data_IF_733992848420
#
_entry.id   IF_733992848420
#
_cell.length_a   1.000
_cell.length_b   1.000
_cell.length_c   1.000
_cell.angle_alpha   90.00
_cell.angle_beta   90.00
_cell.angle_gamma   90.00
#
_symmetry.space_group_name_H-M   'P 1'
#
loop_
_entity.id
_entity.type
_entity.pdbx_description
1 polymer ?
#
# COMPACT_ATOMS: atom_id res chain seq x y z
N UNK A 1 14.72 -11.99 4.08
CA UNK A 1 14.77 -10.41 4.95
C UNK A 1 14.10 -9.12 4.49
N UNK A 2 14.55 -8.71 3.34
CA UNK A 2 14.19 -7.91 2.84
C UNK A 2 12.42 -7.75 2.59
N UNK A 3 11.85 -8.69 1.91
CA UNK A 3 10.18 -8.63 2.01
C UNK A 3 9.89 -8.88 3.56
N UNK A 4 10.39 -9.37 4.33
CA UNK A 4 9.92 -9.51 6.30
C UNK A 4 10.10 -8.01 6.33
N UNK A 5 11.10 -7.35 6.01
CA UNK A 5 11.30 -6.15 6.49
C UNK A 5 10.29 -4.99 5.71
N UNK A 6 9.84 -5.38 4.71
CA UNK A 6 8.88 -4.49 4.10
C UNK A 6 7.24 -5.01 4.65
N UNK A 7 6.88 -6.43 5.08
CA UNK A 7 5.88 -6.93 5.76
C UNK A 7 5.80 -6.44 6.86
N UNK A 8 6.87 -5.50 7.89
CA UNK A 8 6.88 -5.03 9.05
C UNK A 8 6.97 -3.88 8.84
N UNK A 9 7.18 -2.62 7.77
CA UNK A 9 6.86 -1.50 7.77
C UNK A 9 5.38 -1.43 7.25
N UNK A 10 4.87 -2.09 6.77
CA UNK A 10 3.38 -2.33 6.25
C UNK A 10 2.54 -2.73 7.23
N UNK A 11 2.87 -3.38 8.08
CA UNK A 11 2.23 -3.73 9.55
C UNK A 11 2.19 -2.60 10.41
N UNK A 12 3.47 -1.89 10.88
CA UNK A 12 3.59 -0.53 11.28
C UNK A 12 2.79 0.42 11.13
N UNK A 13 2.50 1.11 9.89
CA UNK A 13 1.71 1.41 9.05
C UNK A 13 0.19 1.11 9.19
N UNK A 14 -0.24 0.14 9.06
CA UNK A 14 -1.44 -0.85 9.33
C UNK A 14 -2.08 -0.54 10.63
N UNK A 15 -1.39 -0.42 11.73
CA UNK A 15 -1.53 0.56 13.00
C UNK A 15 -1.77 2.02 13.52
N UNK A 16 -1.25 2.45 12.33
CA UNK A 16 -1.28 4.12 12.69
C UNK A 16 -2.48 4.43 12.03
N UNK A 17 -3.03 5.73 13.00
CA UNK A 17 -4.17 5.90 12.98
C UNK A 17 -4.11 7.37 11.96
N UNK A 18 -4.79 8.46 12.01
CA UNK A 18 -4.36 9.50 11.11
C UNK A 18 -4.10 10.44 11.83
N UNK A 19 -3.96 10.54 13.05
CA UNK A 19 -2.97 11.11 13.94
C UNK A 19 -1.60 10.64 14.97
N UNK A 20 -1.65 9.95 14.07
CA UNK A 20 0.05 9.14 14.75
C UNK A 20 1.05 10.15 13.99
N UNK A 21 2.06 10.14 15.39
CA UNK A 21 3.13 10.73 15.74
C UNK A 21 4.21 10.85 14.44
N UNK A 22 4.45 11.93 13.14
CA UNK A 22 5.62 12.04 12.24
C UNK A 22 6.31 10.85 12.86
N UNK A 23 7.28 11.74 13.35
CA UNK A 23 8.12 11.56 14.00
C UNK A 23 8.85 9.83 14.52
N UNK A 24 7.89 9.43 14.95
CA UNK A 24 7.70 7.81 15.58
C UNK A 24 7.04 6.39 14.55
N UNK A 25 5.92 6.11 14.92
CA UNK A 25 5.57 5.12 14.10
C UNK A 25 5.37 4.82 12.04
N UNK A 26 5.30 6.50 11.49
CA UNK A 26 5.31 6.67 10.36
C UNK A 26 6.56 6.70 10.09
N UNK A 27 7.74 7.00 10.73
CA UNK A 27 9.40 7.59 10.28
C UNK A 27 9.63 5.97 10.36
N UNK A 28 9.34 5.29 11.58
CA UNK A 28 10.19 4.32 11.30
C UNK A 28 9.81 3.24 10.08
N UNK A 29 8.14 3.63 10.01
CA UNK A 29 7.59 2.02 9.32
C UNK A 29 7.89 2.71 7.99
N UNK A 30 8.59 4.24 6.99
CA UNK A 30 9.44 4.11 6.07
C UNK A 30 10.74 3.49 6.09
N UNK A 31 11.30 3.61 7.55
CA UNK A 31 12.80 3.18 7.18
C UNK A 31 13.14 1.55 7.33
N UNK A 32 11.83 0.33 7.83
CA UNK A 32 11.86 -0.58 7.54
C UNK A 32 11.00 -1.07 6.21
N UNK A 33 10.27 -0.11 4.97
CA UNK A 33 10.22 -0.31 3.59
C UNK A 33 11.17 0.34 2.71
N UNK A 34 12.01 1.33 3.38
CA UNK A 34 13.73 1.36 2.40
C UNK A 34 14.33 0.25 2.70
N UNK A 35 15.16 0.52 4.01
CA UNK A 35 15.70 -0.90 4.21
C UNK A 35 14.96 -2.65 3.53
N UNK A 36 14.10 -2.59 3.41
CA UNK A 36 12.93 -4.04 2.72
C UNK A 36 13.65 -3.88 1.26
N UNK A 37 13.51 -2.92 0.90
CA UNK A 37 13.71 -2.54 -1.18
C UNK A 37 15.15 -2.53 -0.93
N UNK A 38 15.78 -1.86 -0.13
CA UNK A 38 17.17 -1.91 -0.66
C UNK A 38 17.50 -3.54 -0.43
N UNK A 39 17.47 -4.14 0.38
CA UNK A 39 17.64 -5.48 0.79
C UNK A 39 17.20 -6.78 -0.15
N UNK A 40 16.00 -6.38 -1.27
CA UNK A 40 15.41 -7.27 -1.82
C UNK A 40 15.95 -6.88 -3.83
N UNK A 41 16.03 -5.74 -3.78
CA UNK A 41 16.60 -5.36 -5.22
C UNK A 41 17.53 -6.15 -5.93
N UNK A 42 18.42 -5.89 -5.44
CA UNK A 42 19.65 -6.00 -5.80
C UNK A 42 19.80 -7.77 -5.59
N UNK A 43 20.10 -7.94 -4.79
CA UNK A 43 20.25 -9.77 -4.60
C UNK A 43 18.85 -10.55 -5.32
N UNK A 44 17.98 -9.83 -5.84
CA UNK A 44 16.77 -10.70 -6.28
C UNK A 44 17.17 -10.63 -7.73
N UNK A 45 17.63 -9.81 -8.67
CA UNK A 45 18.03 -9.06 -9.94
C UNK A 45 19.30 -10.17 -9.97
N UNK A 46 20.14 -10.49 -9.01
CA UNK A 46 21.47 -11.15 -8.99
C UNK A 46 21.39 -12.54 -9.30
N UNK A 47 19.93 -12.89 -8.32
CA UNK A 47 19.66 -14.51 -8.34
C UNK A 47 18.53 -14.63 -9.49
N UNK A 48 18.18 -14.30 -10.43
CA UNK A 48 17.44 -14.72 -11.70
C UNK A 48 18.48 -14.19 -12.87
N UNK A 49 19.67 -13.02 -12.76
CA UNK A 49 20.37 -13.17 -13.79
C UNK A 49 21.57 -14.00 -13.49
N UNK A 50 22.36 -14.27 -12.43
CA UNK A 50 23.55 -15.15 -12.26
C UNK A 50 23.33 -16.33 -12.59
N UNK A 51 22.03 -17.04 -12.78
CA UNK A 51 21.86 -18.22 -13.13
C UNK A 51 21.65 -18.36 -15.15
N UNK A 52 21.74 -17.34 -15.60
CA UNK A 52 21.61 -17.48 -16.97
C UNK A 52 23.46 -17.49 -17.89
N UNK A 53 23.29 -18.25 -19.04
CA UNK A 53 24.49 -17.94 -20.03
C UNK A 53 24.72 -16.85 -20.14
N UNK A 54 25.81 -15.94 -20.49
CA UNK A 54 26.28 -14.50 -20.98
C UNK A 54 25.12 -14.28 -22.55
N UNK A 55 24.99 -15.08 -22.85
CA UNK A 55 24.40 -15.00 -24.80
C UNK A 55 23.26 -14.44 -24.31
N UNK A 56 21.85 -14.95 -22.90
CA UNK A 56 21.01 -14.71 -22.95
C UNK A 56 20.60 -14.21 -21.85
N UNK A 57 21.50 -13.48 -21.41
CA UNK A 57 21.41 -12.35 -20.14
C UNK A 57 20.57 -11.09 -20.99
N UNK A 58 20.87 -10.80 -22.12
CA UNK A 58 19.97 -9.67 -22.59
C UNK A 58 18.09 -9.98 -22.72
N UNK A 59 18.28 -11.38 -22.78
CA UNK A 59 16.04 -11.73 -22.89
C UNK A 59 15.92 -12.22 -21.20
N UNK A 60 16.93 -12.61 -20.59
CA UNK A 60 16.56 -12.41 -19.09
C UNK A 60 16.20 -11.32 -18.14
N UNK A 61 17.06 -10.25 -18.12
CA UNK A 61 16.82 -8.74 -18.04
C UNK A 61 15.37 -8.62 -18.81
N UNK A 62 15.64 -8.38 -19.78
CA UNK A 62 14.03 -8.08 -20.37
C UNK A 62 12.77 -8.77 -19.70
N UNK A 63 12.70 -10.58 -19.48
CA UNK A 63 11.53 -10.96 -18.50
C UNK A 63 11.74 -10.36 -17.33
N UNK A 64 13.00 -10.41 -16.45
CA UNK A 64 13.28 -9.78 -15.27
C UNK A 64 12.27 -8.17 -15.05
N UNK A 65 12.39 -7.57 -15.88
CA UNK A 65 12.13 -5.86 -15.88
C UNK A 65 10.40 -6.16 -16.24
N UNK A 66 10.29 -6.99 -17.19
CA UNK A 66 8.30 -7.17 -17.43
C UNK A 66 7.86 -7.70 -16.04
N UNK A 67 8.64 -8.47 -15.62
CA UNK A 67 7.81 -9.24 -14.22
C UNK A 67 8.01 -7.95 -13.38
N UNK A 68 8.63 -6.93 -13.24
CA UNK A 68 8.69 -6.57 -11.83
C UNK A 68 7.61 -4.97 -12.38
N UNK A 69 7.70 -4.69 -13.82
CA UNK A 69 6.45 -3.98 -13.63
C UNK A 69 4.66 -4.49 -14.21
N UNK A 70 4.59 -5.80 -14.56
CA UNK A 70 3.73 -6.39 -13.86
C UNK A 70 3.48 -6.24 -12.10
N UNK A 71 4.03 -7.14 -11.52
CA UNK A 71 4.11 -6.85 -10.49
C UNK A 71 3.78 -5.96 -9.60
N UNK A 72 4.64 -4.57 -10.10
CA UNK A 72 4.03 -3.41 -9.46
C UNK A 72 3.05 -2.81 -9.94
N UNK A 73 2.58 -3.10 -11.20
CA UNK A 73 0.66 -2.81 -11.72
C UNK A 73 0.09 -3.65 -10.64
N UNK A 74 -0.10 -4.90 -11.06
CA UNK A 74 -0.70 -5.72 -10.09
C UNK A 74 -0.85 -5.26 -9.02
N UNK A 75 0.36 -4.52 -8.00
CA UNK A 75 0.40 -4.70 -6.59
C UNK A 75 -0.34 -2.75 -6.77
N UNK A 76 0.10 -2.20 -7.28
CA UNK A 76 -1.02 -1.08 -7.21
C UNK A 76 -2.86 -1.30 -7.59
N UNK A 77 -3.20 -1.70 -8.65
CA UNK A 77 -4.34 -2.44 -8.75
C UNK A 77 -5.24 -3.10 -7.00
N UNK A 78 -3.98 -3.75 -6.94
CA UNK A 78 -5.19 -4.48 -5.94
C UNK A 78 -4.90 -3.67 -4.77
N UNK A 79 -4.26 -2.88 -4.45
CA UNK A 79 -3.98 -1.65 -3.28
C UNK A 79 -5.51 -0.97 -3.05
N UNK A 80 -5.11 -0.24 -4.59
CA UNK A 80 -6.21 0.93 -5.23
C UNK A 80 -7.71 -0.17 -4.99
N UNK A 81 -8.06 -0.76 -5.59
CA UNK A 81 -9.05 -1.92 -5.30
C UNK A 81 -9.60 -1.99 -4.24
N UNK A 82 -8.37 -2.50 -3.08
CA UNK A 82 -9.67 -2.79 -1.87
C UNK A 82 -9.31 -1.64 -1.08
N UNK A 83 -8.82 -0.60 -1.44
CA UNK A 83 -8.71 0.84 -0.29
C UNK A 83 -10.38 1.24 -1.13
N UNK A 84 -11.08 1.52 -1.99
CA UNK A 84 -11.83 1.94 -2.88
C UNK A 84 -12.78 1.05 -2.57
N UNK A 85 -13.22 -0.37 -2.45
CA UNK A 85 -14.25 -1.04 -2.31
C UNK A 85 -14.83 -1.27 -0.78
N UNK A 86 -13.59 -0.43 0.19
CA UNK A 86 -13.89 0.11 1.76
C UNK A 86 -13.83 1.52 1.95
N UNK A 87 -13.63 2.21 1.26
CA UNK A 87 -13.50 3.77 1.37
C UNK A 87 -15.20 4.44 1.13
N UNK A 88 -15.97 3.65 -0.23
CA UNK A 88 -17.19 4.84 -0.38
C UNK A 88 -17.69 4.04 0.56
N UNK A 89 -18.24 2.91 0.41
CA UNK A 89 -19.44 2.31 1.43
C UNK A 89 -18.88 3.31 2.90
N UNK A 90 -17.68 2.89 3.68
CA UNK A 90 -17.56 3.21 5.02
C UNK A 90 -18.06 4.75 4.89
N UNK A 91 -17.32 5.69 4.23
CA UNK A 91 -17.90 7.02 4.01
C UNK A 91 -19.73 7.46 3.55
N UNK A 92 -20.62 6.69 3.07
CA UNK A 92 -21.43 7.05 3.00
C UNK A 92 -22.33 6.28 4.09
N UNK A 93 -21.70 5.37 4.91
CA UNK A 93 -22.10 4.95 5.99
C UNK A 93 -22.45 6.05 7.30
N UNK A 94 -21.15 6.71 7.52
CA UNK A 94 -20.65 7.73 8.49
C UNK A 94 -21.59 9.05 7.90
N UNK A 95 -21.38 9.34 6.63
CA UNK A 95 -22.38 10.27 6.30
C UNK A 95 -23.73 10.11 6.03
N UNK A 96 -24.45 9.42 6.31
CA UNK A 96 -25.91 8.85 5.91
C UNK A 96 -26.99 9.93 7.12
N UNK A 97 -26.06 10.34 7.70
CA UNK A 97 -26.92 10.86 8.85
C UNK A 97 -27.55 12.30 8.48
N UNK A 98 -26.44 13.02 7.94
CA UNK A 98 -26.07 14.52 7.47
C UNK A 98 -26.84 15.17 6.43
N UNK A 99 -28.04 14.33 5.94
CA UNK A 99 -28.95 15.10 5.12
C UNK A 99 -28.45 15.88 3.88
N UNK A 100 -27.42 15.03 2.88
CA UNK A 100 -26.51 15.81 2.17
C UNK A 100 -27.23 15.80 0.96
N UNK A 101 -27.23 16.54 0.04
CA UNK A 101 -27.45 15.88 -1.42
C UNK A 101 -26.83 15.18 -1.95
N UNK A 102 -27.62 13.73 -3.06
CA UNK A 102 -27.22 12.59 -3.79
C UNK A 102 -25.56 12.94 -4.00
N UNK A 103 -25.70 13.72 -4.94
CA UNK A 103 -24.76 14.73 -6.08
C UNK A 103 -23.33 14.74 -4.90
N UNK A 104 -23.48 15.24 -4.04
CA UNK A 104 -22.55 15.94 -2.85
C UNK A 104 -21.85 14.14 -2.59
N UNK A 105 -22.70 13.50 -2.13
CA UNK A 105 -22.72 11.89 -1.49
C UNK A 105 -21.62 11.67 -2.57
N UNK A 106 -22.30 11.21 -3.65
CA UNK A 106 -21.60 10.73 -5.10
C UNK A 106 -19.69 11.19 -5.07
N UNK A 107 -20.14 12.58 -5.02
CA UNK A 107 -18.57 13.40 -5.39
C UNK A 107 -16.91 12.86 -4.18
N UNK A 108 -17.92 13.17 -3.23
CA UNK A 108 -17.37 12.44 -1.53
C UNK A 108 -17.05 11.46 -1.50
N UNK A 109 -17.59 10.39 -2.77
CA UNK A 109 -16.85 8.79 -2.75
C UNK A 109 -16.09 8.56 -3.57
N UNK A 110 -15.54 9.78 -4.42
CA UNK A 110 -14.94 9.24 -5.43
C UNK A 110 -13.53 9.45 -4.96
N UNK A 111 -13.13 10.17 -3.94
CA UNK A 111 -11.61 10.26 -3.14
C UNK A 111 -11.94 10.87 -2.04
N UNK A 112 -11.02 10.34 -1.25
CA UNK A 112 -10.92 11.33 -0.02
C UNK A 112 -10.31 12.78 -0.49
N UNK A 113 -9.29 13.17 -1.91
CA UNK A 113 -9.30 14.44 -1.65
C UNK A 113 -11.08 15.15 -1.99
N UNK A 114 -11.70 14.84 -2.93
CA UNK A 114 -13.14 15.26 -3.71
C UNK A 114 -14.15 15.45 -2.37
N UNK A 115 -13.81 14.44 -0.98
CA UNK A 115 -14.43 14.06 -0.08
C UNK A 115 -14.53 15.75 0.83
N UNK A 116 -12.54 15.83 1.14
CA UNK A 116 -12.46 17.36 1.81
C UNK A 116 -12.64 18.70 0.87
N UNK A 117 -13.52 18.42 -0.07
CA UNK A 117 -13.98 19.54 -1.30
C UNK A 117 -15.22 19.59 -0.83
N UNK A 118 -16.03 18.53 -0.86
CA UNK A 118 -17.15 18.21 -0.38
C UNK A 118 -17.41 19.22 1.06
N UNK A 119 -16.65 18.95 1.79
CA UNK A 119 -16.27 19.18 3.47
C UNK A 119 -16.26 20.87 3.45
N UNK A 120 -15.37 21.50 2.85
CA UNK A 120 -15.34 22.52 2.39
C UNK A 120 -16.49 23.64 2.27
N UNK A 121 -17.30 23.10 1.32
CA UNK A 121 -18.52 23.77 0.83
C UNK A 121 -19.53 23.48 1.38
N UNK A 122 -19.73 23.04 3.00
CA UNK A 122 -20.52 22.50 3.48
C UNK A 122 -21.34 23.75 4.31
N UNK A 123 -22.72 24.14 4.30
CA UNK A 123 -22.81 25.45 4.86
C UNK A 123 -22.31 25.86 6.56
N UNK A 124 -22.32 24.75 7.33
CA UNK A 124 -22.17 25.37 8.53
C UNK A 124 -20.75 24.83 8.65
N UNK A 125 -19.45 25.77 9.38
CA UNK A 125 -18.32 25.21 10.18
C UNK A 125 -18.50 23.49 10.99
N UNK A 126 -19.39 23.31 11.56
CA UNK A 126 -19.54 22.11 12.06
C UNK A 126 -19.96 21.24 11.52
N UNK A 127 -20.88 21.45 10.66
CA UNK A 127 -21.26 20.41 9.69
C UNK A 127 -19.77 19.98 8.72
N UNK A 128 -19.28 21.53 8.19
CA UNK A 128 -17.89 21.13 7.54
C UNK A 128 -16.77 19.91 8.21
N UNK A 129 -16.73 20.50 9.44
CA UNK A 129 -15.34 19.54 10.44
C UNK A 129 -16.55 18.00 10.65
N UNK A 130 -17.02 17.97 10.82
CA UNK A 130 -18.07 16.66 11.13
C UNK A 130 -17.80 16.09 9.57
N UNK A 131 -17.98 16.58 8.19
CA UNK A 131 -17.61 15.57 7.32
C UNK A 131 -15.97 15.54 6.93
N UNK A 132 -15.23 16.21 7.24
CA UNK A 132 -13.73 16.23 7.49
C UNK A 132 -13.07 14.59 7.97
N UNK A 133 -14.09 14.67 9.46
CA UNK A 133 -13.80 13.80 10.39
C UNK A 133 -14.28 12.29 9.64
N UNK A 134 -15.76 11.85 8.92
CA UNK A 134 -15.97 11.22 8.18
C UNK A 134 -15.25 10.55 7.38
N UNK A 135 -14.61 11.63 6.11
CA UNK A 135 -13.60 11.46 5.41
C UNK A 135 -12.43 10.75 5.60
N UNK A 136 -12.18 12.00 6.76
CA UNK A 136 -10.48 11.01 7.36
C UNK A 136 -10.36 9.52 7.80
N UNK A 137 -11.93 8.79 8.53
CA UNK A 137 -11.69 7.91 9.03
C UNK A 137 -12.49 7.14 7.99
N UNK A 138 -13.31 6.87 6.92
CA UNK A 138 -13.28 6.21 5.99
C UNK A 138 -11.84 6.29 5.30
N UNK A 139 -11.17 7.26 4.74
CA UNK A 139 -9.92 7.24 4.39
C UNK A 139 -8.93 5.77 5.14
N UNK A 140 -8.81 6.50 6.54
CA UNK A 140 -8.64 5.74 7.26
C UNK A 140 -8.23 4.04 7.44
N UNK A 141 -9.62 3.55 6.69
CA UNK A 141 -10.37 2.40 7.51
C UNK A 141 -10.24 1.57 5.35
N UNK A 142 -9.59 2.51 4.69
CA UNK A 142 -9.83 1.72 3.28
C UNK A 142 -8.07 1.61 3.31
N UNK A 143 -6.82 2.21 3.86
CA UNK A 143 -6.06 3.03 4.16
C UNK A 143 -5.11 1.17 4.81
N UNK A 144 -6.22 1.15 6.17
CA UNK A 144 -5.14 0.25 6.66
C UNK A 144 -5.60 -1.53 5.85
N UNK A 145 -6.98 -1.35 5.69
CA UNK A 145 -7.05 -2.70 4.82
C UNK A 145 -5.79 -2.78 3.58
N UNK A 146 -5.88 -2.11 2.77
CA UNK A 146 -4.38 -2.02 1.76
C UNK A 146 -3.58 -2.31 2.31
N UNK A 147 -2.88 -1.61 3.33
CA UNK A 147 -1.58 -2.12 4.12
C UNK A 147 -1.41 -3.19 4.89
N UNK A 148 -2.36 -3.66 5.11
CA UNK A 148 -2.20 -5.12 5.51
C UNK A 148 -2.27 -5.87 4.71
N UNK A 149 -2.75 -5.79 3.37
CA UNK A 149 -2.70 -6.78 2.14
C UNK A 149 -1.80 -7.00 1.86
N UNK A 150 -1.26 -5.83 1.68
CA UNK A 150 0.75 -5.80 1.12
C UNK A 150 1.27 -5.87 2.00
N UNK A 151 1.05 -5.97 3.53
CA UNK A 151 1.93 -6.58 4.46
C UNK A 151 1.54 -8.30 4.20
N UNK A 152 0.77 -8.74 3.79
CA UNK A 152 0.13 -10.21 4.13
C UNK A 152 1.18 -10.81 2.70
N UNK A 153 1.15 -9.77 1.37
CA UNK A 153 1.54 -10.55 0.31
C UNK A 153 2.92 -10.41 0.64
N UNK A 154 4.01 -9.01 1.12
CA UNK A 154 5.22 -9.11 1.92
C UNK A 154 5.37 -10.69 2.48
N UNK A 155 4.47 -10.92 3.67
CA UNK A 155 5.28 -12.29 4.60
C UNK A 155 4.91 -13.29 3.81
N UNK A 156 3.87 -13.88 2.88
CA UNK A 156 4.22 -14.91 1.73
C UNK A 156 5.02 -14.83 1.10
N UNK A 157 5.57 -13.79 0.07
CA UNK A 157 6.83 -13.78 -0.41
C UNK A 157 7.48 -14.31 -0.08
N UNK A 158 8.34 -14.01 1.25
CA UNK A 158 9.11 -13.86 2.49
C UNK A 158 9.27 -15.32 2.54
N UNK A 159 8.73 -15.96 3.03
CA UNK A 159 8.14 -17.32 3.28
C UNK A 159 8.06 -18.41 1.72
N UNK A 160 7.54 -18.12 1.02
CA UNK A 160 8.03 -18.49 -0.35
C UNK A 160 9.61 -18.08 -1.17
N UNK A 161 10.12 -17.15 -0.84
CA UNK A 161 11.76 -17.14 -0.80
C UNK A 161 12.71 -18.11 -0.10
N UNK A 162 12.19 -18.07 1.20
CA UNK A 162 12.42 -18.75 2.44
C UNK A 162 12.67 -20.51 1.70
N UNK A 163 11.30 -20.88 1.10
CA UNK A 163 10.91 -22.51 1.05
C UNK A 163 11.54 -22.28 -0.52
N UNK A 164 11.67 -21.61 -1.59
CA UNK A 164 11.86 -21.98 -3.00
C UNK A 164 13.79 -21.39 -3.15
N UNK A 165 14.25 -20.51 -2.71
CA UNK A 165 15.38 -19.81 -3.02
C UNK A 165 16.74 -20.50 -2.63
N UNK A 166 17.19 -21.44 -3.09
CA UNK A 166 18.36 -22.10 -2.98
C UNK A 166 19.10 -21.38 -2.02
N UNK A 167 19.82 -21.69 -0.73
CA UNK A 167 20.80 -21.34 -0.22
C UNK A 167 22.12 -21.09 -0.83
N UNK A 168 22.32 -19.92 -0.90
CA UNK A 168 23.70 -20.27 -1.87
C UNK A 168 25.07 -20.67 -0.90
N UNK A 169 25.42 -22.01 -1.20
CA UNK A 169 26.61 -22.77 -0.50
C UNK A 169 27.76 -21.99 -1.00
N UNK A 170 28.60 -21.71 -0.48
CA UNK A 170 29.70 -20.68 -1.17
C UNK A 170 30.51 -21.90 -1.63
N UNK A 171 31.02 -21.15 -3.32
CA UNK A 171 32.29 -22.02 -3.98
C UNK A 171 33.23 -21.35 -3.01
N UNK A 172 34.22 -22.21 -2.23
CA UNK A 172 35.60 -22.56 -2.49
C UNK A 172 36.42 -22.14 -3.71
#
# INVERSE_FOLDING_TARGET
>A
MGLTNMGIGLTIMGFCGAQAAYWGPVVIGMLFLASGLGLVTSPSTDAVMGELPAERAGVGSAINDVSREVGGTLGVAISGSVFASLYGPKLGELISNFNMPNEAVAIAKESAGAGFVVASKAPTAEAGEAIRGAVSEAFMHGFHAATFTGAAVAFVGAMCALKFLPSRRQHD
#
